data_IF_315080783098
#
_entry.id   IF_315080783098
#
_cell.length_a   1.000
_cell.length_b   1.000
_cell.length_c   1.000
_cell.angle_alpha   90.00
_cell.angle_beta   90.00
_cell.angle_gamma   90.00
#
_symmetry.space_group_name_H-M   'P 1'
#
loop_
_entity.id
_entity.type
_entity.pdbx_description
1 polymer ?
#
# COMPACT_ATOMS: atom_id res chain seq x y z
N UNK A 1 -42.73 21.76 -37.59
CA UNK A 1 -41.77 21.60 -36.05
C UNK A 1 -40.97 23.09 -37.35
N UNK A 2 -40.62 23.90 -36.64
CA UNK A 2 -39.75 24.96 -37.35
C UNK A 2 -38.25 24.59 -36.89
N UNK A 3 -37.25 24.69 -38.02
CA UNK A 3 -35.95 24.37 -37.45
C UNK A 3 -34.97 24.59 -36.33
N UNK A 4 -35.55 25.90 -35.98
CA UNK A 4 -34.67 26.34 -34.98
C UNK A 4 -35.31 25.76 -33.37
N UNK A 5 -36.49 25.11 -33.65
CA UNK A 5 -36.28 24.39 -32.39
C UNK A 5 -36.06 22.61 -32.29
N UNK A 6 -35.27 22.41 -32.91
CA UNK A 6 -34.81 21.33 -33.26
C UNK A 6 -33.34 21.45 -32.75
N UNK A 7 -32.69 22.84 -33.57
CA UNK A 7 -31.31 23.08 -33.06
C UNK A 7 -31.58 23.45 -31.05
N UNK A 8 -32.20 24.08 -31.19
CA UNK A 8 -32.27 24.37 -29.54
C UNK A 8 -32.90 23.19 -28.48
N UNK A 9 -33.57 22.02 -28.79
CA UNK A 9 -33.40 20.68 -28.37
C UNK A 9 -32.10 19.86 -28.10
N UNK A 10 -31.21 19.99 -29.74
CA UNK A 10 -30.34 19.47 -29.23
C UNK A 10 -28.92 19.85 -28.46
N UNK A 11 -29.01 21.63 -28.65
CA UNK A 11 -28.23 22.12 -27.72
C UNK A 11 -28.37 21.63 -26.23
N UNK A 12 -29.74 21.64 -25.69
CA UNK A 12 -29.92 21.59 -24.32
C UNK A 12 -29.50 20.14 -24.18
N UNK A 13 -29.68 19.02 -25.31
CA UNK A 13 -29.43 17.57 -25.05
C UNK A 13 -27.70 17.51 -24.58
N UNK A 14 -26.93 18.12 -26.18
CA UNK A 14 -25.70 18.30 -25.67
C UNK A 14 -24.80 18.46 -24.74
N UNK A 15 -25.50 19.79 -23.64
CA UNK A 15 -25.28 20.27 -22.79
C UNK A 15 -25.48 20.01 -21.07
N UNK A 16 -26.35 18.81 -20.66
CA UNK A 16 -26.64 17.72 -20.56
C UNK A 16 -25.40 16.98 -20.26
N UNK A 17 -24.71 16.26 -21.09
CA UNK A 17 -23.72 15.46 -21.79
C UNK A 17 -22.38 16.12 -21.17
N UNK A 18 -22.54 17.17 -21.32
CA UNK A 18 -21.19 18.12 -20.66
C UNK A 18 -21.10 18.45 -19.12
N UNK A 19 -21.94 18.50 -18.76
CA UNK A 19 -22.32 19.08 -16.98
C UNK A 19 -21.63 17.48 -16.57
N UNK A 20 -22.12 16.45 -16.57
CA UNK A 20 -22.20 15.05 -16.12
C UNK A 20 -20.24 14.81 -16.49
N UNK A 21 -19.59 15.28 -17.15
CA UNK A 21 -18.50 14.57 -17.23
C UNK A 21 -17.00 15.07 -17.02
N UNK A 22 -17.49 16.39 -15.73
CA UNK A 22 -16.05 16.89 -15.24
C UNK A 22 -15.43 16.35 -14.09
N UNK A 23 -16.50 14.69 -13.25
CA UNK A 23 -16.01 14.31 -12.17
C UNK A 23 -15.81 13.39 -12.35
N UNK A 24 -16.15 12.51 -13.76
CA UNK A 24 -16.65 11.17 -14.18
C UNK A 24 -14.96 10.65 -15.21
N UNK A 25 -14.22 10.07 -14.66
CA UNK A 25 -13.42 9.87 -15.26
C UNK A 25 -11.98 9.39 -14.60
N UNK A 26 -10.83 9.14 -15.38
CA UNK A 26 -9.48 8.38 -14.63
C UNK A 26 -9.15 9.20 -13.78
N UNK A 27 -9.68 11.19 -13.53
CA UNK A 27 -9.31 12.06 -12.91
C UNK A 27 -10.23 12.22 -11.47
N UNK A 28 -11.57 11.54 -11.74
CA UNK A 28 -11.92 11.40 -10.79
C UNK A 28 -12.09 11.46 -9.47
N UNK A 29 -12.08 12.17 -8.40
CA UNK A 29 -12.00 12.07 -7.15
C UNK A 29 -12.10 10.73 -6.23
N UNK A 30 -12.92 10.11 -6.73
CA UNK A 30 -13.09 8.26 -6.35
C UNK A 30 -11.52 7.21 -7.15
N UNK A 31 -11.31 8.07 -8.39
CA UNK A 31 -10.37 7.48 -9.15
C UNK A 31 -9.00 8.02 -8.27
N UNK A 32 -8.79 9.25 -7.98
CA UNK A 32 -7.36 9.66 -7.35
C UNK A 32 -7.24 9.25 -6.27
N UNK A 33 -8.33 8.70 -5.39
CA UNK A 33 -8.10 7.90 -3.76
C UNK A 33 -7.00 7.43 -3.82
N UNK A 34 -6.53 6.43 -4.56
CA UNK A 34 -5.53 5.54 -4.29
C UNK A 34 -4.15 6.20 -4.23
N UNK A 35 -4.07 7.28 -4.62
CA UNK A 35 -2.59 8.01 -4.93
C UNK A 35 -2.70 9.11 -4.00
N UNK A 36 -3.68 8.80 -3.17
CA UNK A 36 -3.53 9.83 -1.43
C UNK A 36 -2.92 8.93 -0.26
N UNK A 37 -2.57 9.57 0.42
CA UNK A 37 -2.64 8.59 1.71
C UNK A 37 -3.51 8.49 2.66
N UNK A 38 -4.52 7.45 2.07
CA UNK A 38 -5.02 6.96 2.91
C UNK A 38 -4.83 6.48 4.21
N UNK A 39 -5.47 6.29 5.35
CA UNK A 39 -5.14 6.14 6.69
C UNK A 39 -4.49 4.80 6.82
N UNK A 40 -4.92 3.70 7.27
CA UNK A 40 -4.38 2.72 7.55
C UNK A 40 -4.93 2.00 5.81
N UNK A 41 -3.30 0.97 5.40
CA UNK A 41 -3.12 -0.11 4.19
C UNK A 41 -3.20 1.17 3.13
N UNK A 42 -2.05 1.87 3.13
CA UNK A 42 -1.56 3.00 2.09
C UNK A 42 -1.26 1.51 0.95
N UNK A 43 -1.27 2.15 -0.16
CA UNK A 43 -1.24 1.26 -1.54
C UNK A 43 0.21 2.12 -2.39
N UNK A 44 0.52 1.41 -2.85
CA UNK A 44 1.49 1.73 -4.41
C UNK A 44 1.72 0.90 -5.24
N UNK A 45 2.33 1.37 -5.79
CA UNK A 45 3.26 0.60 -7.45
C UNK A 45 4.08 1.16 -7.73
N UNK A 46 5.36 0.31 -7.86
CA UNK A 46 6.75 -0.10 -8.17
C UNK A 46 7.02 -0.88 -9.28
N UNK A 47 7.57 -0.24 -10.54
CA UNK A 47 7.04 -1.17 -11.83
C UNK A 47 5.99 -2.31 -11.97
N UNK A 48 6.21 -2.92 -11.86
CA UNK A 48 4.85 -4.82 -12.02
C UNK A 48 4.86 -5.05 -10.56
N UNK A 49 5.25 -4.76 -9.84
CA UNK A 49 5.32 -4.73 -8.08
C UNK A 49 3.75 -3.54 -7.48
N UNK A 50 2.61 -4.95 -7.18
CA UNK A 50 2.06 -3.45 -6.54
C UNK A 50 1.56 -3.78 -5.04
N UNK A 51 1.95 -3.07 -4.42
CA UNK A 51 1.98 -2.82 -3.22
C UNK A 51 1.01 -2.08 -1.98
N UNK A 52 0.29 -3.29 -0.99
CA UNK A 52 -1.38 -3.11 -0.67
C UNK A 52 -0.95 -3.24 0.70
N UNK A 53 -2.34 -2.72 1.48
CA UNK A 53 -2.41 -2.64 3.09
C UNK A 53 -1.49 -2.24 3.56
N UNK A 54 -0.30 -1.48 3.03
CA UNK A 54 1.03 -0.94 4.14
C UNK A 54 0.75 -0.41 5.62
N UNK A 55 0.68 -0.75 6.71
CA UNK A 55 0.26 0.10 7.92
C UNK A 55 1.38 -0.52 8.94
N UNK A 56 1.97 0.04 9.36
CA UNK A 56 2.77 0.00 10.41
C UNK A 56 1.67 -0.49 12.16
N UNK A 57 2.53 -1.25 12.32
CA UNK A 57 1.55 -1.94 13.99
C UNK A 57 2.61 -1.35 14.65
N UNK A 58 3.04 -0.24 16.18
CA UNK A 58 3.72 -0.48 17.50
C UNK A 58 3.32 -1.31 18.18
N UNK A 59 4.18 -1.75 19.16
CA UNK A 59 4.41 -2.36 20.29
C UNK A 59 3.28 -2.13 21.24
N UNK A 60 2.92 -2.73 21.94
CA UNK A 60 1.92 -2.00 23.24
C UNK A 60 2.76 -2.70 24.88
N UNK A 61 3.98 -3.23 24.27
CA UNK A 61 4.72 -3.63 25.29
C UNK A 61 5.54 -2.54 26.47
N UNK A 62 5.67 -1.41 24.99
CA UNK A 62 6.92 -0.27 25.74
C UNK A 62 7.89 -0.35 24.93
N UNK A 63 8.45 -1.09 24.08
CA UNK A 63 9.49 -1.53 23.45
C UNK A 63 9.52 0.08 22.19
N UNK A 64 8.62 0.58 22.36
CA UNK A 64 8.56 1.52 20.76
C UNK A 64 9.19 0.21 19.52
N UNK A 65 8.97 -0.91 19.24
CA UNK A 65 9.31 -1.82 18.36
C UNK A 65 8.04 -1.64 17.62
N UNK A 66 7.77 -1.89 16.20
CA UNK A 66 7.26 -2.16 15.59
C UNK A 66 7.59 -2.98 13.84
N UNK A 67 5.89 -3.39 13.42
CA UNK A 67 6.05 -4.24 12.66
C UNK A 67 4.92 -4.11 11.42
N UNK A 68 5.57 -4.10 10.32
CA UNK A 68 5.03 -3.52 8.44
C UNK A 68 4.00 -4.67 8.53
N UNK A 69 2.36 -4.69 7.97
CA UNK A 69 1.82 -5.14 7.49
C UNK A 69 1.51 -4.77 5.80
N UNK A 70 1.94 -5.51 5.47
CA UNK A 70 2.14 -5.04 3.72
C UNK A 70 1.75 -6.73 2.76
N UNK A 71 1.00 -6.50 1.87
CA UNK A 71 0.70 -7.34 0.87
C UNK A 71 2.22 -7.38 -0.26
N UNK A 72 2.38 -7.69 -1.14
CA UNK A 72 3.47 -7.60 -2.23
C UNK A 72 2.30 -8.64 -3.42
N UNK A 73 1.93 -7.79 -4.63
CA UNK A 73 1.33 -8.96 -5.67
C UNK A 73 2.21 -8.51 -6.69
N UNK A 74 3.18 -9.58 -7.64
CA UNK A 74 3.71 -9.35 -8.74
C UNK A 74 2.84 -9.33 -9.86
N UNK A 75 2.64 -8.05 -10.83
CA UNK A 75 1.79 -8.29 -11.57
C UNK A 75 2.75 -8.59 -13.30
N UNK A 76 3.73 -9.00 -12.95
CA UNK A 76 4.73 -8.92 -14.22
C UNK A 76 5.36 -10.40 -14.75
N UNK A 77 5.54 -10.17 -16.00
CA UNK A 77 6.08 -11.52 -15.99
C UNK A 77 7.42 -12.63 -15.36
N UNK A 78 8.47 -11.56 -14.74
CA UNK A 78 9.56 -12.43 -14.04
C UNK A 78 9.76 -12.52 -12.74
N UNK A 79 10.08 -13.56 -11.99
CA UNK A 79 10.02 -13.39 -10.70
C UNK A 79 10.95 -11.76 -9.97
N UNK A 80 10.41 -11.54 -8.31
CA UNK A 80 10.95 -10.61 -8.41
C UNK A 80 11.21 -10.50 -6.69
N UNK A 81 11.93 -10.10 -5.63
CA UNK A 81 11.82 -10.60 -4.14
C UNK A 81 12.18 -8.93 -3.41
N UNK A 82 11.61 -9.25 -2.24
CA UNK A 82 11.86 -8.20 -1.16
C UNK A 82 13.19 -8.38 -0.78
N UNK A 83 14.63 -7.35 -1.15
CA UNK A 83 15.79 -7.83 -0.35
C UNK A 83 16.19 -6.71 0.56
N UNK A 84 15.01 -5.25 0.79
CA UNK A 84 15.89 -4.48 1.48
C UNK A 84 14.29 -3.52 1.97
N UNK A 85 14.36 -3.09 3.14
CA UNK A 85 13.49 -2.02 3.97
C UNK A 85 14.16 -1.41 4.79
N UNK A 86 13.21 -0.29 4.43
CA UNK A 86 13.99 1.19 5.97
C UNK A 86 12.40 1.53 6.45
N UNK A 87 12.47 1.43 7.97
CA UNK A 87 11.04 2.62 8.35
C UNK A 87 11.93 3.76 8.89
N UNK A 88 11.11 4.74 8.58
CA UNK A 88 11.74 5.82 9.30
C UNK A 88 13.00 6.29 9.08
N UNK A 89 13.77 5.99 8.15
CA UNK A 89 15.52 5.59 7.58
C UNK A 89 16.07 5.05 8.02
N UNK A 90 15.91 4.17 9.31
CA UNK A 90 16.56 2.72 9.57
C UNK A 90 16.14 1.51 8.77
N UNK A 91 17.44 0.86 9.29
CA UNK A 91 17.11 -0.48 8.49
C UNK A 91 16.10 -1.61 9.24
N UNK A 92 15.12 -2.31 8.49
CA UNK A 92 14.34 -2.72 9.24
C UNK A 92 14.43 -4.36 8.78
N UNK A 93 14.39 -4.84 9.79
CA UNK A 93 14.77 -6.59 9.75
C UNK A 93 13.51 -7.26 9.46
N UNK A 94 14.28 -7.85 7.88
CA UNK A 94 13.57 -9.10 7.36
C UNK A 94 13.37 -10.21 7.80
N UNK A 95 12.32 -10.89 8.70
CA UNK A 95 12.61 -11.83 8.94
C UNK A 95 11.33 -12.85 8.01
N UNK A 96 12.45 -14.12 7.57
CA UNK A 96 11.98 -15.79 7.09
C UNK A 96 11.89 -16.79 8.37
N UNK A 97 10.76 -17.34 8.37
CA UNK A 97 11.41 -18.41 9.81
C UNK A 97 11.75 -19.69 8.36
N UNK A 98 12.33 -20.55 9.63
CA UNK A 98 13.02 -21.37 8.46
C UNK A 98 11.84 -22.80 7.97
N UNK A 99 10.67 -22.80 8.99
CA UNK A 99 9.74 -23.60 8.47
C UNK A 99 8.81 -22.76 6.85
N UNK A 100 9.13 -21.86 6.45
CA UNK A 100 8.75 -21.14 5.28
C UNK A 100 9.32 -21.59 3.90
N UNK A 101 10.89 -22.15 4.16
CA UNK A 101 11.67 -22.56 3.40
C UNK A 101 12.07 -20.64 2.40
N UNK A 102 13.35 -21.34 1.79
CA UNK A 102 14.23 -20.73 0.73
C UNK A 102 13.12 -19.87 0.05
N UNK A 103 12.35 -20.24 -0.73
CA UNK A 103 11.59 -19.39 -2.03
C UNK A 103 10.44 -18.42 -1.01
N UNK A 104 10.15 -18.68 0.01
CA UNK A 104 8.81 -18.16 0.79
C UNK A 104 9.29 -16.37 0.41
N UNK A 105 10.33 -15.36 0.62
CA UNK A 105 9.95 -14.15 -0.21
C UNK A 105 9.72 -13.68 -1.47
N UNK A 106 10.17 -14.79 -2.39
CA UNK A 106 10.19 -14.70 -3.78
C UNK A 106 8.95 -14.63 -4.41
N UNK A 107 8.55 -13.49 -5.20
CA UNK A 107 7.41 -13.27 -5.63
C UNK A 107 7.73 -13.20 -7.06
N UNK A 108 6.91 -14.55 -7.55
CA UNK A 108 6.86 -15.34 -8.51
C UNK A 108 5.40 -14.72 -9.41
N UNK A 109 5.22 -14.63 -10.45
CA UNK A 109 4.43 -13.75 -12.13
C UNK A 109 3.40 -14.46 -10.85
N UNK A 110 2.24 -13.00 -10.93
CA UNK A 110 1.04 -13.70 -10.44
C UNK A 110 0.79 -14.21 -9.06
N UNK A 111 2.12 -13.98 -8.34
CA UNK A 111 1.73 -14.62 -6.82
C UNK A 111 1.66 -13.12 -6.07
N UNK A 112 0.89 -13.30 -4.69
CA UNK A 112 1.37 -12.64 -3.62
C UNK A 112 1.54 -13.12 -2.58
N UNK A 113 2.54 -12.29 -2.01
CA UNK A 113 3.35 -12.49 -0.49
C UNK A 113 2.47 -11.45 0.46
N UNK A 114 2.44 -11.98 1.69
CA UNK A 114 1.94 -11.25 2.75
C UNK A 114 2.86 -11.47 3.99
N UNK A 115 3.57 -10.12 4.53
CA UNK A 115 4.36 -10.06 5.90
C UNK A 115 3.45 -8.97 7.03
N UNK A 116 3.64 -9.88 8.01
CA UNK A 116 2.71 -9.39 9.42
C UNK A 116 1.75 -9.80 9.65
N UNK A 117 0.74 -9.89 8.68
CA UNK A 117 -0.59 -10.45 9.01
C UNK A 117 -1.07 -11.30 8.28
N UNK A 118 -1.62 -12.32 9.17
CA UNK A 118 -1.86 -13.51 8.27
C UNK A 118 -0.70 -14.47 7.89
N UNK A 119 0.57 -14.38 8.14
CA UNK A 119 1.57 -14.46 7.17
C UNK A 119 2.73 -14.40 8.56
N UNK A 120 3.72 -15.71 8.85
CA UNK A 120 4.95 -15.94 9.55
C UNK A 120 5.98 -15.04 8.90
N UNK A 121 5.88 -14.52 7.47
CA UNK A 121 6.72 -13.60 7.79
C UNK A 121 6.98 -11.93 8.04
N UNK A 122 7.94 -11.19 8.23
CA UNK A 122 7.88 -9.80 9.23
C UNK A 122 9.18 -9.05 8.65
N UNK A 123 8.35 -7.74 8.55
CA UNK A 123 9.34 -6.66 8.37
C UNK A 123 8.93 -5.43 9.90
N UNK A 124 9.89 -5.87 10.58
CA UNK A 124 10.22 -5.17 11.63
C UNK A 124 11.24 -4.05 11.88
N UNK A 125 10.90 -2.61 12.55
CA UNK A 125 11.58 -1.80 13.12
C UNK A 125 12.06 -2.46 14.86
N UNK A 126 13.30 -2.66 14.95
CA UNK A 126 13.44 -2.35 16.73
C UNK A 126 13.13 -1.20 17.26
N UNK A 127 13.74 -0.46 16.81
CA UNK A 127 12.94 0.92 17.98
C UNK A 127 12.68 2.11 16.51
N UNK A 128 11.17 2.20 17.08
CA UNK A 128 10.70 3.27 15.98
C UNK A 128 10.64 4.96 17.12
N UNK A 129 10.84 5.59 16.54
CA UNK A 129 10.56 6.94 17.43
C UNK A 129 9.75 7.74 16.61
N UNK A 130 8.49 7.21 16.80
CA UNK A 130 7.55 7.99 15.93
C UNK A 130 6.46 7.93 16.55
N UNK A 131 5.49 8.93 16.74
CA UNK A 131 4.17 8.69 17.68
C UNK A 131 3.03 7.89 16.58
N UNK A 132 2.11 7.20 17.96
CA UNK A 132 1.27 6.72 16.80
C UNK A 132 0.13 7.47 16.33
N UNK A 133 -0.35 7.51 15.56
CA UNK A 133 -1.22 8.11 14.44
C UNK A 133 -0.37 9.28 13.67
N UNK A 134 1.12 9.26 13.71
CA UNK A 134 1.82 10.13 12.19
C UNK A 134 2.13 8.78 11.46
N UNK A 135 2.82 9.41 10.32
CA UNK A 135 3.15 9.17 9.02
C UNK A 135 4.63 8.89 8.92
N UNK A 136 4.75 7.83 8.64
CA UNK A 136 6.60 7.57 8.79
C UNK A 136 6.99 7.21 7.30
N UNK A 137 7.85 7.70 6.89
CA UNK A 137 8.37 7.06 5.48
C UNK A 137 9.07 5.43 5.87
N UNK A 138 8.70 4.49 4.88
CA UNK A 138 9.12 3.54 4.36
C UNK A 138 9.37 3.13 3.15
N UNK A 139 10.60 2.52 3.34
CA UNK A 139 11.28 2.17 1.80
C UNK A 139 11.08 0.93 1.42
N UNK A 140 10.79 0.45 0.31
CA UNK A 140 10.80 -1.07 0.20
C UNK A 140 12.02 -1.12 -1.25
N UNK A 141 13.25 -1.88 -1.00
CA UNK A 141 14.00 -2.52 -2.44
C UNK A 141 13.69 -3.54 -2.93
N UNK A 142 12.64 -4.12 -3.55
CA UNK A 142 12.36 -5.13 -4.71
C UNK A 142 14.27 -4.98 -5.76
N UNK A 143 14.14 -6.74 -5.68
CA UNK A 143 15.64 -6.85 -6.36
C UNK A 143 15.29 -6.53 -8.33
N UNK A 144 14.05 -6.36 -8.52
CA UNK A 144 14.14 -6.53 -10.18
C UNK A 144 13.21 -4.71 -10.47
N UNK A 145 11.83 -4.58 -9.34
CA UNK A 145 11.37 -3.26 -9.26
C UNK A 145 12.05 -1.92 -9.23
N UNK A 146 12.89 -2.56 -8.05
CA UNK A 146 13.66 -1.16 -7.32
C UNK A 146 13.39 -0.29 -6.35
N UNK A 147 12.94 0.56 -5.99
CA UNK A 147 12.59 1.00 -4.98
C UNK A 147 11.37 2.00 -4.88
N UNK A 148 10.58 1.25 -4.15
CA UNK A 148 9.50 1.95 -3.61
C UNK A 148 9.42 2.94 -2.66
N UNK A 149 8.85 4.26 -2.09
CA UNK A 149 8.78 4.88 -1.27
C UNK A 149 7.30 5.22 -0.56
N UNK A 150 7.25 4.54 0.35
CA UNK A 150 5.98 5.00 1.00
C UNK A 150 5.40 5.58 2.51
N UNK A 151 4.54 6.88 2.64
CA UNK A 151 4.04 7.26 3.65
C UNK A 151 3.44 6.74 4.40
N UNK A 152 3.52 5.82 5.50
CA UNK A 152 2.52 4.89 6.31
C UNK A 152 2.20 5.18 7.79
N UNK A 153 0.66 5.13 8.14
CA UNK A 153 0.40 5.71 9.24
C UNK A 153 0.79 4.64 10.63
N UNK A 154 1.20 4.90 11.31
CA UNK A 154 1.68 4.17 13.02
C UNK A 154 0.10 4.00 13.63
N UNK A 155 0.11 2.99 13.63
CA UNK A 155 -0.96 2.41 14.50
C UNK A 155 -0.95 1.58 15.76
N UNK A 156 -1.71 1.66 16.77
CA UNK A 156 -1.43 1.20 18.29
C UNK A 156 -1.96 -0.57 17.86
N UNK A 157 -1.12 -1.54 18.38
CA UNK A 157 -1.44 -2.80 18.23
C UNK A 157 -2.65 -3.23 19.69
N UNK A 158 -3.82 -2.71 18.87
CA UNK A 158 -5.16 -2.74 19.68
C UNK A 158 -6.35 -2.80 18.33
N UNK A 159 -7.42 -3.57 19.23
CA UNK A 159 -8.62 -3.55 18.18
C UNK A 159 -8.48 -5.06 16.90
N UNK A 160 -8.48 -4.40 16.06
CA UNK A 160 -8.11 -5.08 14.60
C UNK A 160 -6.25 -5.72 15.31
N UNK A 161 -5.36 -4.74 15.21
CA UNK A 161 -4.14 -5.04 15.60
C UNK A 161 -3.51 -6.05 16.25
N UNK A 162 -4.47 -6.44 17.65
CA UNK A 162 -3.80 -7.05 19.01
C UNK A 162 -3.57 -7.92 19.12
N UNK A 163 -3.67 -9.20 17.77
CA UNK A 163 -2.79 -10.66 17.84
C UNK A 163 -1.43 -10.01 16.61
N UNK A 164 -1.47 -9.25 16.24
CA UNK A 164 -0.38 -9.02 15.36
C UNK A 164 0.79 -9.35 16.31
N UNK A 165 2.01 -10.07 15.93
CA UNK A 165 3.65 -10.36 16.31
C UNK A 165 4.22 -9.19 16.17
N UNK A 166 4.89 -8.82 17.32
CA UNK A 166 5.86 -7.95 17.32
C UNK A 166 6.92 -8.49 18.19
N UNK A 167 7.96 -8.27 17.65
CA UNK A 167 9.35 -9.08 18.03
C UNK A 167 10.39 -7.61 18.19
N UNK A 168 11.03 -7.90 19.17
CA UNK A 168 12.07 -6.91 19.81
C UNK A 168 13.42 -6.76 19.01
#
# INVERSE_FOLDING_TARGET
>A
MKRTHLAAVLLLSASAVALTGCFNGPRATTTTQATMNTGNGVQAQQGDIRIENATLVMSKDGTQSATLLVRFVNEGLEPDALTYATINGETAEILVPEAAGDDATVLLPGASVSYGWDSELRIDAGVLDAPVSSYVPVDLGFANAGLASLSVLVVPQSGYYENVTILP
#
